data_IF_114315052441
#
_entry.id   IF_114315052441
#
_cell.length_a   1.000
_cell.length_b   1.000
_cell.length_c   1.000
_cell.angle_alpha   90.00
_cell.angle_beta   90.00
_cell.angle_gamma   90.00
#
_symmetry.space_group_name_H-M   'P 1'
#
loop_
_entity.id
_entity.type
_entity.pdbx_description
1 polymer ?
#
# COMPACT_ATOMS: atom_id res chain seq x y z
N UNK A 1 -0.72 17.10 3.81
CA UNK A 1 0.38 16.94 4.56
C UNK A 1 -0.06 17.08 6.18
N UNK A 2 0.40 16.46 6.58
CA UNK A 2 1.07 17.20 8.62
C UNK A 2 2.63 17.12 8.56
N UNK A 3 2.68 17.83 9.32
CA UNK A 3 4.44 18.11 9.42
C UNK A 3 4.31 17.76 11.14
N UNK A 4 5.09 16.78 11.41
CA UNK A 4 5.63 16.60 12.93
C UNK A 4 6.55 16.85 13.02
N UNK A 5 7.65 16.88 12.37
CA UNK A 5 9.17 17.21 12.54
C UNK A 5 9.08 18.14 14.31
N UNK A 6 8.10 19.19 14.62
CA UNK A 6 8.44 20.09 15.83
C UNK A 6 8.20 18.83 17.36
N UNK A 7 7.08 17.95 16.93
CA UNK A 7 7.26 17.49 17.73
C UNK A 7 7.61 16.01 18.05
N UNK A 8 8.52 15.27 16.75
CA UNK A 8 9.25 14.60 17.33
C UNK A 8 10.65 15.00 17.77
N UNK A 9 11.09 16.04 17.52
CA UNK A 9 11.84 16.78 17.63
C UNK A 9 11.68 17.36 19.62
N UNK A 10 11.00 17.73 20.00
CA UNK A 10 10.40 17.33 21.69
C UNK A 10 10.69 16.25 21.61
N UNK A 11 10.25 15.12 21.20
CA UNK A 11 10.21 13.86 22.38
C UNK A 11 11.79 13.48 21.77
N UNK A 12 12.60 13.90 21.53
CA UNK A 12 14.21 13.39 21.02
C UNK A 12 14.89 14.51 22.34
N UNK A 13 14.27 15.50 22.44
CA UNK A 13 14.96 16.76 23.44
C UNK A 13 14.48 15.81 25.10
N UNK A 14 13.23 15.00 24.93
CA UNK A 14 12.40 14.89 26.39
C UNK A 14 13.00 13.32 26.57
N UNK A 15 14.11 13.14 25.98
CA UNK A 15 14.31 11.69 26.20
C UNK A 15 13.68 10.28 25.71
N UNK A 16 12.09 10.36 25.06
CA UNK A 16 11.02 9.69 24.73
C UNK A 16 10.60 9.86 23.49
N UNK A 17 11.45 9.11 22.81
CA UNK A 17 11.66 8.70 21.01
C UNK A 17 10.52 7.42 21.19
N UNK A 18 9.88 7.75 19.94
CA UNK A 18 8.68 6.59 19.16
C UNK A 18 9.44 5.54 19.16
N UNK A 19 8.95 4.63 19.46
CA UNK A 19 9.88 2.70 19.52
C UNK A 19 9.33 2.19 18.00
N UNK A 20 9.97 2.19 17.81
CA UNK A 20 9.45 1.08 16.11
C UNK A 20 10.08 0.06 16.10
N UNK A 21 9.38 -1.33 15.64
CA UNK A 21 9.54 -2.46 15.23
C UNK A 21 9.26 -2.77 13.62
N UNK A 22 10.32 -3.41 13.33
CA UNK A 22 9.95 -3.31 11.58
C UNK A 22 9.83 -5.02 11.20
N UNK A 23 9.20 -5.16 10.36
CA UNK A 23 9.33 -7.13 10.15
C UNK A 23 9.25 -6.69 8.54
N UNK A 24 10.38 -7.48 8.18
CA UNK A 24 10.91 -7.31 6.65
C UNK A 24 12.06 -6.10 6.64
N UNK A 25 13.41 -7.02 5.55
CA UNK A 25 14.84 -6.28 6.01
C UNK A 25 14.57 -6.40 4.82
N UNK A 26 14.26 -6.41 3.82
CA UNK A 26 14.50 -6.41 1.96
C UNK A 26 15.03 -5.04 2.23
N UNK A 27 15.15 -4.60 0.48
CA UNK A 27 15.20 -3.02 -0.19
C UNK A 27 14.67 -2.24 0.04
N UNK A 28 13.37 -2.08 0.49
CA UNK A 28 12.78 -0.74 1.09
C UNK A 28 12.76 -1.02 2.70
N UNK A 29 12.84 -1.86 3.46
CA UNK A 29 13.13 -2.20 4.89
C UNK A 29 14.20 -1.81 5.14
N UNK A 30 15.24 -1.83 4.28
CA UNK A 30 16.64 -1.27 4.99
C UNK A 30 16.85 0.42 4.75
N UNK A 31 16.08 0.44 3.59
CA UNK A 31 16.07 1.96 3.08
C UNK A 31 14.92 3.02 4.29
N UNK A 32 13.61 2.32 5.10
CA UNK A 32 13.48 2.67 5.95
C UNK A 32 14.52 3.01 7.68
N UNK A 33 14.83 1.84 7.62
CA UNK A 33 15.63 1.51 8.56
C UNK A 33 16.67 2.86 8.61
N UNK A 34 17.28 3.60 7.43
CA UNK A 34 18.64 4.48 7.18
C UNK A 34 17.46 5.61 7.80
N UNK A 35 16.21 5.88 7.35
CA UNK A 35 15.39 6.97 7.38
C UNK A 35 15.13 7.37 8.40
N UNK A 36 14.74 6.26 9.45
CA UNK A 36 14.58 6.24 10.84
C UNK A 36 15.65 6.55 12.20
N UNK A 37 16.70 5.53 11.39
CA UNK A 37 17.93 5.20 12.50
C UNK A 37 18.67 7.11 12.17
N UNK A 38 18.79 7.98 10.88
CA UNK A 38 19.87 8.57 10.52
C UNK A 38 19.00 10.21 9.57
N UNK A 39 17.80 9.84 9.91
CA UNK A 39 17.05 11.31 9.40
C UNK A 39 15.93 11.74 10.56
N UNK A 40 15.60 10.80 11.65
CA UNK A 40 14.36 11.02 12.04
C UNK A 40 14.26 11.33 13.62
N UNK A 41 14.71 12.65 13.75
CA UNK A 41 14.75 12.73 14.88
C UNK A 41 13.26 12.59 15.86
N UNK A 42 13.72 11.72 17.20
CA UNK A 42 11.85 11.52 18.12
C UNK A 42 11.63 10.19 17.96
N UNK A 43 12.53 9.12 17.10
CA UNK A 43 12.27 7.69 16.40
C UNK A 43 13.30 7.09 16.70
N UNK A 44 13.15 5.85 17.17
CA UNK A 44 14.07 4.78 17.50
C UNK A 44 13.40 3.37 16.58
N UNK A 45 14.35 2.89 15.99
CA UNK A 45 13.96 1.66 15.14
C UNK A 45 14.66 0.74 16.32
N UNK A 46 14.20 0.26 17.00
CA UNK A 46 14.33 -0.76 18.43
C UNK A 46 14.55 -2.27 17.80
N UNK A 47 14.36 -3.08 17.14
CA UNK A 47 14.34 -4.56 16.72
C UNK A 47 13.34 -4.24 15.38
N UNK A 48 14.23 -5.44 14.64
CA UNK A 48 13.92 -5.56 13.14
C UNK A 48 13.76 -7.73 13.36
N UNK A 49 12.56 -7.73 12.56
CA UNK A 49 12.58 -9.00 12.82
C UNK A 49 12.27 -9.64 11.14
N UNK A 50 13.11 -10.92 10.69
CA UNK A 50 13.18 -11.03 9.13
C UNK A 50 13.49 -12.65 9.13
N UNK A 51 12.86 -13.58 8.24
CA UNK A 51 12.99 -14.85 8.05
C UNK A 51 14.70 -15.71 7.81
N UNK A 52 15.62 -14.10 7.89
CA UNK A 52 16.89 -14.88 7.42
C UNK A 52 17.50 -13.60 8.35
N UNK A 53 18.16 -14.32 9.39
CA UNK A 53 18.95 -13.62 10.77
C UNK A 53 20.00 -12.73 10.40
N UNK A 54 20.84 -12.88 8.92
CA UNK A 54 21.55 -12.18 8.11
C UNK A 54 20.78 -10.84 7.58
N UNK A 55 19.64 -10.90 7.50
CA UNK A 55 18.99 -10.00 6.53
C UNK A 55 18.48 -8.49 8.02
N UNK A 56 17.99 -9.49 8.53
CA UNK A 56 17.78 -8.59 9.95
C UNK A 56 18.52 -7.70 10.69
N UNK A 57 20.21 -8.53 10.64
CA UNK A 57 21.05 -7.73 10.76
C UNK A 57 21.64 -6.57 10.33
N UNK A 58 22.04 -7.08 8.93
CA UNK A 58 21.95 -6.09 7.65
C UNK A 58 21.47 -4.83 7.52
N UNK A 59 20.33 -4.81 8.26
CA UNK A 59 19.83 -3.39 8.52
C UNK A 59 20.40 -2.51 8.97
N UNK A 60 20.77 -2.90 10.24
CA UNK A 60 21.85 -2.32 11.09
C UNK A 60 23.27 -2.19 10.88
N UNK A 61 23.69 -3.11 10.45
CA UNK A 61 25.08 -3.18 9.94
C UNK A 61 25.63 -2.25 9.03
N UNK A 62 24.48 -1.86 8.06
CA UNK A 62 25.18 -1.00 7.16
C UNK A 62 24.83 0.73 7.02
N UNK A 63 24.21 0.83 8.54
CA UNK A 63 24.08 1.76 9.05
C UNK A 63 25.41 1.71 10.33
N UNK A 64 26.45 0.92 10.33
CA UNK A 64 27.38 1.29 11.48
C UNK A 64 27.12 0.81 12.92
N UNK A 65 25.78 0.12 12.89
CA UNK A 65 24.84 -0.11 14.02
C UNK A 65 25.60 -1.80 14.20
N UNK A 66 26.52 -1.81 14.85
CA UNK A 66 27.58 -3.55 15.12
C UNK A 66 27.07 -3.93 16.42
N UNK A 67 26.49 -3.16 17.50
CA UNK A 67 25.96 -4.44 18.92
C UNK A 67 24.74 -4.50 18.63
N UNK A 68 24.15 -5.60 18.46
CA UNK A 68 23.31 -6.32 18.62
C UNK A 68 22.45 -7.12 19.33
N UNK A 69 21.77 -7.80 19.81
CA UNK A 69 20.86 -8.66 20.59
C UNK A 69 20.21 -9.34 19.73
N UNK A 70 20.85 -10.52 19.57
CA UNK A 70 19.97 -11.49 18.67
C UNK A 70 18.87 -12.22 19.91
N UNK A 71 17.68 -12.48 19.35
CA UNK A 71 16.78 -12.76 21.04
C UNK A 71 15.61 -13.72 19.61
N UNK A 72 14.97 -14.45 20.77
CA UNK A 72 13.74 -15.48 19.76
C UNK A 72 12.31 -15.34 20.60
N UNK A 73 12.24 -14.23 21.93
CA UNK A 73 10.60 -14.04 22.07
C UNK A 73 10.70 -12.91 22.76
N UNK A 74 9.94 -12.30 22.84
CA UNK A 74 8.92 -10.80 23.01
C UNK A 74 9.77 -10.19 24.77
N UNK A 75 9.94 -11.35 25.51
CA UNK A 75 10.97 -11.21 26.69
C UNK A 75 12.51 -10.47 26.30
N UNK A 76 13.03 -11.49 25.31
CA UNK A 76 14.33 -11.06 24.96
C UNK A 76 14.57 -9.48 23.98
N UNK A 77 13.34 -9.10 23.50
CA UNK A 77 13.34 -7.84 22.65
C UNK A 77 13.11 -6.23 24.24
N UNK A 78 12.33 -7.42 25.28
CA UNK A 78 12.23 -6.20 25.95
C UNK A 78 13.14 -5.89 27.00
N UNK A 79 14.36 -6.82 27.48
CA UNK A 79 15.23 -6.78 27.75
C UNK A 79 16.01 -5.90 26.53
N UNK A 80 16.65 -6.21 25.56
CA UNK A 80 17.36 -4.93 24.58
C UNK A 80 16.65 -3.90 24.64
N UNK A 81 15.94 -3.53 24.32
CA UNK A 81 15.01 -2.46 24.39
C UNK A 81 15.48 -1.45 25.73
N UNK A 82 15.43 -2.17 27.23
CA UNK A 82 15.85 -1.97 28.36
C UNK A 82 17.48 -1.35 28.09
N UNK A 83 18.36 -2.02 27.55
CA UNK A 83 19.59 -1.70 27.56
C UNK A 83 20.05 -1.19 26.72
N UNK A 84 18.67 -0.51 25.94
CA UNK A 84 19.63 0.34 24.54
C UNK A 84 19.58 -0.08 23.47
N UNK A 85 20.23 -1.73 23.33
CA UNK A 85 20.30 -2.12 21.88
C UNK A 85 19.55 -3.26 21.51
N UNK A 86 20.06 -2.30 20.04
CA UNK A 86 18.98 -2.63 18.81
C UNK A 86 18.30 -4.43 19.06
N UNK A 87 17.09 -4.55 19.15
CA UNK A 87 16.88 -6.65 18.71
C UNK A 87 16.58 -6.92 17.18
N UNK A 88 17.18 -8.17 17.21
CA UNK A 88 17.19 -9.01 15.85
C UNK A 88 16.83 -10.11 16.06
N UNK A 89 15.30 -10.66 15.12
CA UNK A 89 15.05 -11.49 15.56
C UNK A 89 14.41 -12.18 13.90
N UNK A 90 14.44 -14.22 13.99
CA UNK A 90 13.49 -14.40 12.94
C UNK A 90 12.25 -14.77 13.14
N UNK A 91 11.77 -14.24 14.41
CA UNK A 91 10.53 -14.46 14.93
C UNK A 91 9.56 -13.51 15.22
N UNK A 92 8.63 -13.09 14.07
CA UNK A 92 7.74 -11.23 13.94
C UNK A 92 7.59 -11.40 14.96
N UNK A 93 6.90 -12.52 15.65
CA UNK A 93 5.79 -12.65 16.92
C UNK A 93 7.10 -11.80 17.85
N UNK A 94 7.94 -12.60 18.44
CA UNK A 94 8.29 -11.97 19.05
C UNK A 94 8.25 -9.74 19.70
N UNK A 95 8.23 -9.39 18.21
CA UNK A 95 7.99 -7.89 18.00
C UNK A 95 6.38 -7.93 18.17
N UNK A 96 5.64 -8.51 17.79
CA UNK A 96 4.52 -8.16 17.98
C UNK A 96 3.91 -8.21 19.64
N UNK A 97 4.44 -9.23 20.33
CA UNK A 97 3.72 -9.22 21.69
C UNK A 97 4.72 -8.42 22.66
N UNK A 98 6.29 -7.70 22.10
CA UNK A 98 6.82 -7.31 23.03
C UNK A 98 5.94 -5.80 23.94
N UNK A 99 6.41 -5.36 25.21
CA UNK A 99 6.27 -4.36 25.79
C UNK A 99 7.28 -3.56 24.66
N UNK A 100 7.05 -2.05 25.30
CA UNK A 100 7.85 -1.25 24.44
C UNK A 100 8.21 -0.98 23.04
N UNK A 101 7.33 -1.48 22.67
CA UNK A 101 7.24 -0.84 20.86
C UNK A 101 6.08 -0.44 20.79
N UNK A 102 6.43 0.81 19.99
CA UNK A 102 4.69 2.05 19.83
C UNK A 102 4.03 1.87 18.55
N UNK A 103 4.56 1.45 17.94
CA UNK A 103 4.32 0.86 16.50
C UNK A 103 5.25 -0.09 15.22
N UNK A 104 4.73 -0.85 14.84
CA UNK A 104 5.09 -2.21 13.80
C UNK A 104 5.06 -1.48 12.91
N UNK A 105 6.05 -1.26 11.18
CA UNK A 105 5.80 -1.61 10.05
C UNK A 105 5.87 -2.90 9.46
N UNK A 106 5.03 -2.96 9.03
CA UNK A 106 4.95 -4.39 7.74
C UNK A 106 5.48 -4.32 6.66
N UNK A 107 6.84 -4.97 6.32
CA UNK A 107 7.39 -4.31 5.20
C UNK A 107 8.05 -5.54 4.11
N UNK A 108 7.26 -6.70 4.06
CA UNK A 108 7.57 -8.07 3.12
C UNK A 108 6.74 -8.11 2.04
N UNK A 109 5.94 -7.60 1.87
CA UNK A 109 5.02 -7.39 0.88
C UNK A 109 4.34 -8.70 0.46
N UNK A 110 4.00 -9.57 1.32
CA UNK A 110 3.64 -10.97 1.09
C UNK A 110 2.30 -11.14 2.16
N UNK A 111 1.32 -11.06 1.40
CA UNK A 111 -0.17 -11.25 1.41
C UNK A 111 -0.41 -11.76 2.59
N UNK A 112 -0.62 -13.32 3.03
CA UNK A 112 -0.47 -14.30 4.21
C UNK A 112 0.16 -14.15 5.18
N UNK A 113 1.48 -14.04 4.77
CA UNK A 113 2.77 -13.42 6.18
C UNK A 113 2.09 -12.34 6.84
N UNK A 114 2.15 -11.17 5.83
CA UNK A 114 1.59 -9.99 6.18
C UNK A 114 -0.18 -9.91 7.06
N UNK A 115 -0.65 -11.09 6.62
CA UNK A 115 -1.74 -11.22 7.58
C UNK A 115 -1.68 -11.58 8.93
N UNK A 116 -0.93 -12.77 9.05
CA UNK A 116 -1.21 -13.06 9.88
C UNK A 116 -0.05 -12.34 11.81
N UNK A 117 1.19 -11.45 10.66
CA UNK A 117 1.82 -10.14 11.86
C UNK A 117 0.84 -9.66 11.82
N UNK A 118 0.30 -8.72 11.34
CA UNK A 118 -0.88 -7.52 11.43
C UNK A 118 -2.17 -8.03 12.67
N UNK A 119 -2.24 -9.58 12.11
CA UNK A 119 -3.55 -9.60 13.46
C UNK A 119 -2.90 -9.91 14.31
N UNK A 120 -1.64 -10.80 14.73
CA UNK A 120 -1.36 -10.66 15.71
C UNK A 120 -0.87 -9.05 16.62
N UNK A 121 -0.19 -8.83 15.79
CA UNK A 121 -0.04 -6.76 15.98
C UNK A 121 -1.45 -5.89 16.49
N UNK A 122 -2.23 -6.27 15.73
CA UNK A 122 -4.07 -5.73 16.40
C UNK A 122 -4.31 -6.46 17.63
N UNK A 123 -4.06 -7.58 17.69
CA UNK A 123 -4.45 -8.79 19.34
C UNK A 123 -3.69 -8.32 20.66
N UNK A 124 -2.51 -7.82 20.07
CA UNK A 124 -1.60 -7.57 21.23
C UNK A 124 -1.60 -5.55 21.11
N UNK A 125 -2.40 -5.00 20.78
CA UNK A 125 -2.41 -3.83 21.04
C UNK A 125 -1.52 -2.44 20.45
N UNK A 126 -0.89 -2.70 18.98
CA UNK A 126 -0.05 -2.33 18.43
C UNK A 126 -0.53 -1.46 17.15
N UNK A 127 0.38 -0.38 16.88
CA UNK A 127 -0.52 0.58 15.75
C UNK A 127 0.56 -0.64 14.69
N UNK A 128 0.26 -0.77 13.70
CA UNK A 128 0.71 -1.19 12.09
C UNK A 128 0.87 -0.52 11.10
N UNK A 129 1.95 -0.23 10.38
CA UNK A 129 2.26 0.65 9.48
C UNK A 129 2.51 -0.41 8.21
N UNK A 130 1.33 -0.47 7.08
CA UNK A 130 1.56 -1.72 6.34
C UNK A 130 2.39 -0.38 4.96
N UNK A 131 3.90 -0.87 4.38
CA UNK A 131 4.01 -0.89 3.26
C UNK A 131 3.62 -1.65 2.34
N UNK A 132 2.64 -2.70 2.62
CA UNK A 132 2.36 -3.41 1.68
C UNK A 132 0.91 -3.36 1.23
N UNK A 133 0.72 -2.96 0.20
CA UNK A 133 -0.49 -2.51 -0.77
C UNK A 133 -1.52 -3.70 -1.14
N UNK A 134 -0.46 -4.70 -1.05
CA UNK A 134 -1.55 -5.76 -1.77
C UNK A 134 -2.52 -6.18 -0.42
N UNK A 135 -1.43 -6.41 0.82
CA UNK A 135 -2.50 -6.95 2.09
C UNK A 135 -3.64 -6.20 2.33
N UNK A 136 -2.95 -4.50 2.08
CA UNK A 136 -4.43 -3.95 2.51
C UNK A 136 -5.54 -3.43 1.28
N UNK A 137 -5.28 -3.77 0.02
CA UNK A 137 -6.10 -4.28 -1.14
C UNK A 137 -6.59 -5.51 -0.80
N UNK A 138 -6.13 -6.42 0.00
CA UNK A 138 -6.70 -7.74 -0.09
C UNK A 138 -7.98 -7.64 1.14
N UNK A 139 -7.58 -7.29 2.34
CA UNK A 139 -8.09 -7.22 3.34
C UNK A 139 -8.04 -6.37 4.63
N UNK A 140 -7.67 -4.90 3.69
CA UNK A 140 -7.90 -3.45 4.45
C UNK A 140 -9.00 -3.31 5.13
N UNK A 141 -10.22 -3.25 4.58
CA UNK A 141 -11.39 -2.86 5.00
C UNK A 141 -11.65 -4.35 6.73
N UNK A 142 -11.27 -5.24 6.81
CA UNK A 142 -11.61 -5.87 7.65
C UNK A 142 -10.37 -5.59 8.85
N UNK A 143 -9.35 -5.34 8.70
CA UNK A 143 -8.12 -5.25 9.15
C UNK A 143 -8.01 -3.35 9.75
N UNK A 144 -9.01 -3.20 9.21
CA UNK A 144 -9.52 -1.54 10.15
C UNK A 144 -10.27 -1.73 11.47
N UNK A 145 -11.43 -2.16 10.79
CA UNK A 145 -12.67 -3.07 11.97
C UNK A 145 -11.95 -3.39 12.97
N UNK A 146 -10.99 -4.45 13.08
CA UNK A 146 -10.75 -5.14 13.73
C UNK A 146 -9.99 -4.41 14.71
N UNK A 147 -8.60 -3.18 14.04
CA UNK A 147 -7.91 -2.73 14.84
C UNK A 147 -8.83 -1.49 15.56
N UNK A 148 -9.95 -0.38 15.20
CA UNK A 148 -10.31 -0.02 15.65
C UNK A 148 -11.38 -0.87 16.75
N UNK A 149 -11.55 -1.67 16.71
CA UNK A 149 -12.22 -2.67 17.99
C UNK A 149 -11.03 -2.75 19.08
N UNK A 150 -9.89 -3.21 18.58
CA UNK A 150 -8.85 -3.05 19.58
C UNK A 150 -7.94 -1.98 20.01
N UNK A 151 -8.47 -0.74 19.96
CA UNK A 151 -8.32 0.64 19.91
C UNK A 151 -6.73 1.15 19.52
N UNK A 152 -6.11 0.51 17.59
CA UNK A 152 -5.21 0.82 17.38
C UNK A 152 -5.47 0.91 16.12
N UNK A 153 -4.54 1.43 15.69
CA UNK A 153 -4.38 2.17 14.10
C UNK A 153 -3.55 0.86 13.11
N UNK A 154 -4.79 0.41 11.60
CA UNK A 154 -3.65 -0.35 10.72
C UNK A 154 -3.70 0.49 9.97
N UNK A 155 -2.82 1.41 8.80
CA UNK A 155 -2.74 1.67 8.11
C UNK A 155 -1.86 1.69 7.15
N UNK A 156 -2.15 2.19 5.84
CA UNK A 156 -1.23 2.24 4.57
C UNK A 156 -0.36 3.46 4.74
N UNK A 157 0.82 3.52 4.32
CA UNK A 157 1.72 4.54 4.75
C UNK A 157 2.05 5.51 3.82
N UNK A 158 2.62 6.79 4.46
CA UNK A 158 2.77 7.82 3.47
C UNK A 158 4.34 7.43 2.92
N UNK A 159 5.00 8.20 1.33
CA UNK A 159 5.08 8.37 0.44
C UNK A 159 5.08 7.02 -0.13
N UNK A 160 4.59 5.87 -0.25
CA UNK A 160 3.85 4.98 -0.98
C UNK A 160 2.54 5.93 -1.63
N UNK A 161 1.92 5.64 -3.10
CA UNK A 161 1.29 5.97 -3.90
C UNK A 161 0.23 6.10 -3.28
N UNK A 162 -0.90 5.14 -2.43
CA UNK A 162 -1.79 5.41 -2.13
C UNK A 162 -2.09 6.42 -1.19
N UNK A 163 -0.98 6.90 0.07
CA UNK A 163 -0.44 7.79 0.88
C UNK A 163 -0.48 9.20 0.64
N UNK A 164 0.29 9.27 -0.71
CA UNK A 164 0.31 10.54 -1.47
C UNK A 164 -1.03 10.91 -1.85
N UNK A 165 -1.89 9.85 -2.83
CA UNK A 165 -3.02 10.07 -3.28
C UNK A 165 -4.00 10.66 -2.44
N UNK A 166 -4.17 10.18 -1.30
CA UNK A 166 -5.22 10.56 0.08
C UNK A 166 -4.79 11.92 0.50
N UNK A 167 -3.18 11.66 0.66
CA UNK A 167 -3.11 13.17 1.72
C UNK A 167 -3.41 14.59 0.58
N UNK A 168 -3.56 14.25 -0.83
CA UNK A 168 -3.31 15.01 -1.37
C UNK A 168 -5.01 15.34 -1.56
N UNK A 169 -5.99 14.26 -1.63
CA UNK A 169 -7.20 14.54 -1.43
C UNK A 169 -8.01 14.96 -0.36
N UNK A 170 -7.27 14.89 1.03
CA UNK A 170 -7.38 15.67 2.08
C UNK A 170 -7.02 16.84 1.87
N UNK A 171 -6.33 17.45 1.55
CA UNK A 171 -5.85 18.38 1.26
C UNK A 171 -6.87 19.57 0.54
N UNK A 172 -6.98 19.05 -0.44
CA UNK A 172 -8.15 19.55 -1.78
C UNK A 172 -9.49 19.36 -1.27
N UNK A 173 -10.11 19.01 -0.48
CA UNK A 173 -11.15 19.02 0.26
C UNK A 173 -11.31 19.98 1.50
N UNK A 174 -9.71 19.97 1.71
CA UNK A 174 -10.10 21.37 2.58
C UNK A 174 -9.78 22.60 2.18
N UNK A 175 -9.50 22.75 0.98
CA UNK A 175 -9.73 23.88 0.22
C UNK A 175 -11.76 24.24 -0.42
N UNK A 176 -12.06 23.57 -0.15
CA UNK A 176 -13.68 23.31 -0.49
C UNK A 176 -14.03 22.76 -1.97
N UNK A 177 -12.55 21.83 -2.24
CA UNK A 177 -13.04 21.70 -3.78
C UNK A 177 -13.31 20.12 -3.44
N UNK A 178 -14.54 19.37 -4.40
CA UNK A 178 -14.87 18.40 -4.73
C UNK A 178 -13.99 17.58 -5.81
N UNK A 179 -13.19 16.21 -4.73
CA UNK A 179 -12.18 15.66 -5.30
C UNK A 179 -13.28 14.57 -6.52
N UNK A 180 -12.79 14.49 -8.06
CA UNK A 180 -13.88 13.37 -8.63
C UNK A 180 -13.04 12.16 -9.20
N UNK A 181 -11.46 12.66 -9.28
CA UNK A 181 -10.77 11.90 -9.79
C UNK A 181 -9.04 11.76 -8.48
N UNK A 182 -8.66 10.63 -8.57
CA UNK A 182 -7.63 10.71 -7.78
C UNK A 182 -6.58 9.55 -8.67
N UNK A 183 -5.36 9.88 -8.91
CA UNK A 183 -4.59 9.55 -10.34
C UNK A 183 -3.00 8.96 -9.75
N UNK A 184 -2.31 7.64 -10.73
CA UNK A 184 -1.01 7.72 -10.56
C UNK A 184 -0.57 8.05 -11.50
N UNK A 185 0.78 8.83 -12.15
CA UNK A 185 1.71 9.09 -13.28
C UNK A 185 2.51 7.66 -13.22
N UNK A 186 2.42 7.09 -14.42
CA UNK A 186 3.39 6.15 -14.55
C UNK A 186 4.27 6.25 -16.10
N UNK A 187 5.50 5.13 -15.65
CA UNK A 187 6.62 5.15 -16.97
C UNK A 187 5.77 4.26 -18.03
N UNK A 188 5.33 2.89 -17.63
CA UNK A 188 5.16 1.96 -17.91
C UNK A 188 4.12 1.25 -17.57
N UNK A 189 3.21 0.88 -18.54
CA UNK A 189 2.02 -0.08 -18.32
C UNK A 189 2.14 -1.62 -19.45
N UNK A 190 2.43 -2.74 -19.09
CA UNK A 190 2.72 -3.56 -20.18
C UNK A 190 2.23 -5.22 -19.06
N UNK A 191 0.90 -5.48 -19.79
CA UNK A 191 -0.01 -6.54 -18.36
C UNK A 191 0.72 -8.21 -18.55
N UNK A 192 1.93 -7.97 -19.94
CA UNK A 192 2.46 -9.29 -20.44
C UNK A 192 4.74 -9.21 -19.58
N UNK A 193 4.42 -8.10 -19.12
CA UNK A 193 6.03 -8.22 -18.66
C UNK A 193 6.44 -9.47 -16.90
N UNK A 194 7.21 -10.03 -16.95
CA UNK A 194 7.52 -11.31 -16.28
C UNK A 194 8.46 -10.78 -15.20
N UNK A 195 9.11 -11.72 -14.73
CA UNK A 195 10.71 -11.83 -13.86
C UNK A 195 11.65 -11.42 -15.27
N UNK A 196 11.62 -11.99 -16.02
CA UNK A 196 12.44 -12.50 -17.52
C UNK A 196 12.76 -10.98 -17.90
N UNK A 197 11.88 -10.67 -18.38
CA UNK A 197 11.70 -8.97 -19.31
C UNK A 197 11.60 -8.34 -17.90
N UNK A 198 11.78 -8.13 -16.92
CA UNK A 198 12.59 -7.21 -15.74
C UNK A 198 13.88 -7.42 -15.43
N UNK A 199 14.45 -8.28 -15.49
CA UNK A 199 15.91 -8.81 -14.91
C UNK A 199 16.82 -7.43 -14.64
N UNK A 200 16.64 -6.94 -16.20
CA UNK A 200 17.86 -5.93 -16.40
C UNK A 200 17.55 -4.62 -15.17
N UNK A 201 16.35 -3.90 -15.16
CA UNK A 201 15.68 -3.31 -14.55
C UNK A 201 16.23 -3.77 -12.49
N UNK A 202 15.90 -4.64 -13.07
CA UNK A 202 15.92 -5.43 -11.17
C UNK A 202 17.40 -5.07 -10.49
N UNK A 203 18.26 -5.73 -11.58
CA UNK A 203 19.90 -5.93 -11.21
C UNK A 203 20.40 -4.44 -11.05
N UNK A 204 20.10 -4.02 -11.97
CA UNK A 204 21.03 -2.41 -11.69
C UNK A 204 20.40 -1.48 -10.75
N UNK A 205 19.15 -1.83 -9.73
CA UNK A 205 18.61 -1.33 -8.87
C UNK A 205 19.15 -2.01 -7.44
N UNK A 206 18.74 -3.46 -7.76
CA UNK A 206 19.15 -4.11 -6.83
C UNK A 206 17.66 -4.88 -6.12
N UNK A 207 16.69 -4.90 -6.94
CA UNK A 207 15.56 -5.21 -6.57
C UNK A 207 15.26 -6.70 -7.25
N UNK A 208 14.06 -7.13 -6.23
CA UNK A 208 13.48 -8.65 -6.85
C UNK A 208 12.84 -8.19 -8.11
N UNK A 209 13.00 -9.34 -8.72
CA UNK A 209 12.85 -8.93 -10.50
C UNK A 209 10.80 -9.45 -10.48
N UNK A 210 10.39 -9.86 -9.41
CA UNK A 210 9.04 -10.05 -9.44
C UNK A 210 8.22 -9.20 -8.34
N UNK A 211 8.74 -8.53 -7.91
CA UNK A 211 8.24 -7.01 -7.44
C UNK A 211 8.61 -5.78 -8.38
N UNK A 212 9.88 -5.80 -8.86
CA UNK A 212 9.43 -4.69 -10.11
C UNK A 212 8.87 -5.15 -11.58
N UNK A 213 8.23 -6.59 -11.60
CA UNK A 213 7.32 -6.71 -13.01
C UNK A 213 6.27 -6.14 -11.81
N UNK A 214 6.00 -6.90 -11.08
CA UNK A 214 4.44 -5.99 -10.61
C UNK A 214 4.53 -4.46 -10.15
N UNK A 215 5.45 -3.74 -10.60
CA UNK A 215 5.35 -2.39 -11.14
C UNK A 215 5.26 -2.14 -12.53
N UNK A 216 5.19 -2.82 -13.78
CA UNK A 216 4.89 -2.94 -15.16
C UNK A 216 3.58 -3.54 -15.37
N UNK A 217 3.16 -4.57 -14.70
CA UNK A 217 1.83 -5.67 -15.38
C UNK A 217 0.68 -5.25 -15.26
N UNK A 218 0.41 -4.49 -14.11
CA UNK A 218 -0.80 -3.67 -13.47
C UNK A 218 -0.89 -4.57 -12.27
N UNK A 219 -0.02 -5.13 -11.75
CA UNK A 219 -0.34 -5.53 -10.62
C UNK A 219 -0.54 -4.77 -9.07
N UNK A 220 0.73 -3.81 -9.38
CA UNK A 220 1.04 -2.84 -8.04
C UNK A 220 -0.15 -1.66 -8.30
N UNK A 221 -0.25 -1.23 -9.57
CA UNK A 221 -1.06 -0.16 -9.79
C UNK A 221 -2.67 -0.42 -9.00
N UNK A 222 -3.04 -1.59 -9.52
CA UNK A 222 -4.91 -2.17 -9.38
C UNK A 222 -4.46 -2.20 -8.07
N UNK A 223 -3.82 -2.86 -6.87
CA UNK A 223 -3.67 -3.00 -5.34
C UNK A 223 -3.69 -1.30 -5.14
N UNK A 224 -2.46 -0.12 -5.41
CA UNK A 224 -2.60 0.64 -4.54
C UNK A 224 -4.25 1.56 -4.86
N UNK A 225 -4.40 1.46 -6.29
CA UNK A 225 -5.86 1.81 -6.82
C UNK A 225 -7.25 1.50 -5.90
N UNK A 226 -7.03 0.10 -5.51
CA UNK A 226 -8.35 -0.45 -4.83
C UNK A 226 -8.12 0.24 -3.21
N UNK A 227 -6.73 0.38 -2.90
CA UNK A 227 -6.35 1.14 -1.57
C UNK A 227 -7.10 2.25 -1.42
N UNK A 228 -6.94 3.02 -2.55
CA UNK A 228 -7.00 4.54 -2.60
C UNK A 228 -8.98 4.87 -2.31
N UNK A 229 -9.42 3.44 -3.72
CA UNK A 229 -10.74 3.73 -3.69
C UNK A 229 -11.48 3.39 -2.60
N UNK A 230 -11.04 2.64 -1.47
CA UNK A 230 -11.47 2.05 -0.65
C UNK A 230 -11.51 3.16 0.62
N UNK A 231 -10.46 3.89 0.64
CA UNK A 231 -10.16 4.79 1.82
C UNK A 231 -10.62 6.76 1.26
N UNK A 232 -11.28 6.55 0.07
CA UNK A 232 -12.25 7.40 -0.19
C UNK A 232 -13.21 7.68 -0.63
N UNK A 233 -13.83 6.63 -1.04
CA UNK A 233 -15.16 5.99 -1.31
C UNK A 233 -15.42 6.25 -2.84
N UNK A 234 -14.23 6.23 -3.58
CA UNK A 234 -14.51 6.39 -4.87
C UNK A 234 -14.42 4.85 -5.62
N UNK A 235 -14.35 5.07 -6.77
CA UNK A 235 -14.54 3.66 -7.87
C UNK A 235 -14.03 3.44 -9.07
N UNK A 236 -13.83 2.38 -9.61
CA UNK A 236 -13.43 2.26 -10.92
C UNK A 236 -14.16 2.41 -12.25
N UNK A 237 -14.47 3.07 -13.37
CA UNK A 237 -15.29 2.88 -14.05
C UNK A 237 -15.38 1.86 -15.03
N UNK A 238 -14.12 0.99 -15.26
CA UNK A 238 -14.52 0.06 -16.02
C UNK A 238 -13.35 -1.05 -15.23
N UNK A 239 -13.26 -2.11 -15.36
CA UNK A 239 -11.86 -3.20 -15.38
C UNK A 239 -10.90 -2.66 -15.91
N UNK A 240 -9.89 -2.78 -15.05
CA UNK A 240 -8.94 -2.71 -15.37
C UNK A 240 -7.92 -0.90 -15.20
N UNK A 241 -9.39 -0.15 -14.78
CA UNK A 241 -9.36 1.60 -14.91
C UNK A 241 -9.17 1.78 -16.61
N UNK A 242 -9.45 3.45 -16.79
CA UNK A 242 -9.08 3.96 -18.12
C UNK A 242 -7.64 3.74 -18.50
N UNK A 243 -6.63 4.00 -18.00
CA UNK A 243 -5.50 3.54 -18.19
C UNK A 243 -5.10 5.21 -19.32
N UNK A 244 -5.08 6.18 -19.43
CA UNK A 244 -4.67 7.11 -20.61
C UNK A 244 -3.51 7.33 -21.03
N UNK A 245 -2.82 6.54 -22.20
CA UNK A 245 -1.65 7.24 -22.66
C UNK A 245 -1.40 8.79 -23.29
N UNK A 246 -0.60 9.27 -22.28
CA UNK A 246 -0.30 10.90 -22.57
C UNK A 246 1.18 11.30 -22.69
N UNK A 247 1.69 11.97 -23.08
CA UNK A 247 2.90 12.86 -22.91
C UNK A 247 3.29 13.86 -22.74
N UNK A 248 1.98 14.67 -22.71
CA UNK A 248 1.84 15.92 -22.16
C UNK A 248 2.12 16.40 -20.85
N UNK A 249 1.82 17.23 -19.99
CA UNK A 249 1.46 17.89 -18.42
C UNK A 249 0.25 17.31 -17.83
N UNK A 250 0.33 16.76 -16.91
CA UNK A 250 -0.89 15.89 -16.22
C UNK A 250 -2.11 16.73 -16.15
N UNK A 251 -1.96 18.19 -16.09
CA UNK A 251 -2.88 19.30 -16.00
C UNK A 251 -3.99 19.48 -17.38
N UNK A 252 -3.31 19.35 -18.39
CA UNK A 252 -3.63 18.77 -20.18
C UNK A 252 -5.46 17.61 -19.92
N UNK A 253 -4.82 16.91 -19.03
CA UNK A 253 -5.95 15.48 -18.94
C UNK A 253 -7.21 16.52 -18.30
N UNK A 254 -7.17 17.31 -17.64
CA UNK A 254 -8.54 18.06 -16.95
C UNK A 254 -9.63 18.05 -18.55
N UNK A 255 -9.13 18.29 -19.55
CA UNK A 255 -10.14 18.56 -20.45
C UNK A 255 -10.55 16.90 -21.51
N UNK A 256 -9.72 15.70 -21.17
CA UNK A 256 -10.13 14.34 -21.54
C UNK A 256 -10.90 13.77 -20.65
N UNK A 257 -10.55 14.13 -19.13
CA UNK A 257 -11.99 13.67 -18.34
C UNK A 257 -13.27 13.93 -18.46
N UNK A 258 -14.53 13.45 -19.08
CA UNK A 258 -15.37 13.86 -18.79
C UNK A 258 -16.39 13.79 -17.32
N UNK A 259 -16.53 15.33 -16.55
CA UNK A 259 -16.67 15.95 -15.91
C UNK A 259 -18.67 14.79 -14.84
N UNK A 260 -19.24 14.95 -15.92
CA UNK A 260 -20.80 14.03 -15.79
C UNK A 260 -20.34 12.56 -15.61
N UNK A 261 -19.34 12.25 -16.04
CA UNK A 261 -19.11 10.71 -16.12
C UNK A 261 -18.10 10.64 -14.65
N UNK A 262 -17.45 11.39 -14.01
CA UNK A 262 -16.53 11.29 -13.24
C UNK A 262 -17.91 11.51 -11.97
N UNK A 263 -18.98 12.66 -11.95
CA UNK A 263 -19.84 12.86 -11.09
C UNK A 263 -20.67 11.69 -11.21
N UNK A 264 -20.94 11.04 -11.81
CA UNK A 264 -22.03 9.98 -11.78
C UNK A 264 -21.50 8.68 -11.22
N UNK A 265 -20.09 8.86 -11.16
CA UNK A 265 -19.39 7.33 -10.51
C UNK A 265 -19.07 7.73 -9.38
N UNK A 266 -19.71 9.19 -8.69
CA UNK A 266 -18.95 10.15 -7.58
C UNK A 266 -17.61 10.04 -6.86
N UNK A 267 -16.44 10.07 -8.28
CA UNK A 267 -15.54 9.79 -8.46
C UNK A 267 -14.62 8.75 -9.09
N UNK A 268 -13.88 8.43 -8.91
CA UNK A 268 -12.64 7.26 -9.75
C UNK A 268 -11.88 7.35 -9.48
N UNK A 269 -10.54 6.61 -9.21
CA UNK A 269 -9.37 5.94 -9.59
C UNK A 269 -8.95 5.81 -10.86
N UNK A 270 -7.81 5.96 -11.53
CA UNK A 270 -7.50 5.96 -12.40
C UNK A 270 -5.90 5.63 -12.47
N UNK A 271 -5.41 5.87 -13.64
CA UNK A 271 -3.88 6.20 -13.96
C UNK A 271 -3.53 6.56 -15.45
N UNK A 272 -2.42 7.37 -15.51
CA UNK A 272 -1.99 8.00 -16.83
C UNK A 272 -0.25 7.28 -17.13
N UNK A 273 -0.46 6.80 -18.34
CA UNK A 273 1.05 6.78 -18.69
C UNK A 273 1.80 7.60 -19.47
N UNK A 274 2.91 8.15 -19.35
CA UNK A 274 3.66 8.80 -20.27
C UNK A 274 3.81 10.44 -19.31
N UNK A 275 2.56 10.56 -18.90
CA UNK A 275 3.04 12.08 -18.49
C UNK A 275 3.55 12.63 -17.23
N UNK A 276 3.65 13.76 -17.49
CA UNK A 276 4.91 14.73 -16.78
C UNK A 276 4.32 15.34 -15.54
N UNK A 277 4.47 15.59 -14.00
CA UNK A 277 5.86 15.13 -13.78
C UNK A 277 5.45 13.58 -13.61
N UNK A 278 6.79 12.31 -13.72
CA UNK A 278 6.84 11.13 -13.63
C UNK A 278 8.00 10.69 -12.60
N UNK A 279 8.00 10.01 -11.85
CA UNK A 279 6.72 9.27 -11.14
C UNK A 279 6.28 10.42 -10.23
N UNK A 280 4.53 10.40 -10.17
CA UNK A 280 3.63 11.17 -9.50
C UNK A 280 2.48 10.54 -9.44
N UNK A 281 1.33 11.78 -8.63
CA UNK A 281 -0.08 11.25 -8.71
C UNK A 281 -0.80 12.41 -9.00
N UNK A 282 -2.00 12.19 -9.17
CA UNK A 282 -2.18 13.80 -9.12
C UNK A 282 -3.96 13.25 -8.65
N UNK A 283 -4.92 14.85 -8.45
CA UNK A 283 -6.30 14.70 -8.15
C UNK A 283 -6.81 15.79 -8.82
N UNK A 284 -8.24 15.47 -9.66
CA UNK A 284 -9.17 16.18 -10.16
C UNK A 284 -10.27 16.31 -9.23
N UNK A 285 -10.07 17.55 -9.79
CA UNK A 285 -11.61 18.46 -8.53
C UNK A 285 -12.48 19.17 -9.13
N UNK A 286 -13.69 19.51 -8.60
CA UNK A 286 -14.08 20.73 -9.18
C UNK A 286 -14.28 21.82 -7.74
N UNK A 287 -14.84 23.02 -7.91
CA UNK A 287 -15.39 23.62 -7.08
C UNK A 287 -16.95 24.28 -7.30
N UNK A 288 -17.61 24.12 -6.72
CA UNK A 288 -18.95 24.62 -6.76
C UNK A 288 -19.52 26.71 -6.54
N UNK A 289 -18.65 27.26 -5.93
CA UNK A 289 -18.41 28.07 -5.31
C UNK A 289 -17.75 29.54 -6.99
N UNK A 290 -18.60 30.10 -7.37
CA UNK A 290 -17.92 30.88 -8.46
C UNK A 290 -17.10 32.01 -8.06
N UNK A 291 -17.14 32.49 -6.81
CA UNK A 291 -16.32 32.98 -6.72
C UNK A 291 -14.74 32.76 -6.50
N UNK A 292 -14.99 31.29 -5.60
CA UNK A 292 -13.73 30.79 -5.27
C UNK A 292 -12.87 29.78 -6.81
N UNK A 293 -14.31 30.03 -8.04
CA UNK A 293 -13.29 29.78 -9.07
C UNK A 293 -12.83 30.72 -9.78
N UNK A 294 -13.21 32.02 -9.41
CA UNK A 294 -12.41 32.80 -9.64
C UNK A 294 -10.80 33.13 -9.49
N UNK A 295 -10.85 32.80 -8.17
CA UNK A 295 -9.45 32.92 -7.48
C UNK A 295 -8.39 31.70 -7.96
N UNK A 296 -9.11 30.57 -8.34
CA UNK A 296 -7.95 29.22 -8.84
C UNK A 296 -7.82 29.80 -10.45
N UNK A 297 -9.37 30.22 -10.87
CA UNK A 297 -7.97 31.04 -12.43
C UNK A 297 -6.87 32.16 -11.99
N UNK A 298 -7.05 32.82 -11.08
CA UNK A 298 -5.90 33.82 -10.12
C UNK A 298 -4.96 32.97 -10.07
N UNK A 299 -4.98 32.07 -9.69
CA UNK A 299 -3.69 31.29 -9.11
C UNK A 299 -3.84 30.37 -10.15
N UNK A 300 -3.83 30.64 -11.75
CA UNK A 300 -3.25 29.71 -12.83
C UNK A 300 -3.51 28.44 -12.41
N UNK A 301 -4.83 27.93 -11.86
CA UNK A 301 -5.20 26.46 -11.76
C UNK A 301 -6.30 26.41 -13.22
N UNK A 302 -6.16 27.26 -14.18
CA UNK A 302 -7.10 27.04 -15.22
C UNK A 302 -9.03 27.82 -15.30
N UNK A 303 -9.25 27.47 -16.06
CA UNK A 303 -10.73 28.78 -15.63
C UNK A 303 -11.88 27.03 -15.59
N UNK A 304 -11.41 25.90 -15.06
CA UNK A 304 -12.38 24.94 -14.78
C UNK A 304 -13.32 24.35 -15.90
N UNK A 305 -14.27 23.53 -15.89
CA UNK A 305 -14.72 23.05 -14.25
C UNK A 305 -14.02 21.99 -13.73
N UNK A 306 -12.90 21.73 -13.79
CA UNK A 306 -12.18 20.57 -13.61
C UNK A 306 -10.86 21.09 -13.29
N UNK A 307 -10.35 21.30 -12.24
CA UNK A 307 -8.84 21.55 -11.58
C UNK A 307 -8.10 20.42 -11.44
N UNK A 308 -6.73 20.37 -11.67
CA UNK A 308 -5.85 19.64 -11.45
C UNK A 308 -4.64 19.60 -10.59
N UNK A 309 -4.71 18.75 -9.54
CA UNK A 309 -3.75 19.19 -8.31
C UNK A 309 -2.99 18.01 -8.31
N UNK A 310 -1.47 18.01 -8.06
CA UNK A 310 -0.50 16.94 -8.03
C UNK A 310 0.61 17.05 -7.22
N UNK A 311 1.49 15.96 -7.14
CA UNK A 311 2.51 15.65 -6.74
C UNK A 311 3.68 14.62 -7.09
N UNK A 312 4.66 15.98 -7.67
CA UNK A 312 5.43 15.26 -8.33
C UNK A 312 6.72 14.14 -8.12
N UNK A 313 6.36 13.65 -7.73
CA UNK A 313 7.17 12.53 -6.97
C UNK A 313 6.51 11.92 -5.84
N UNK A 314 6.76 10.55 -5.52
CA UNK A 314 6.04 9.72 -3.78
C UNK A 314 7.48 9.17 -3.78
N UNK A 315 8.22 9.44 -1.98
CA UNK A 315 8.81 9.21 -1.65
C UNK A 315 9.38 7.57 -0.78
N UNK A 316 8.43 7.08 -1.00
CA UNK A 316 7.79 5.39 -0.24
C UNK A 316 8.78 5.59 0.81
N UNK A 317 9.74 5.10 1.78
CA UNK A 317 10.21 4.64 2.77
C UNK A 317 10.83 6.07 2.91
N UNK A 318 11.04 7.60 2.75
CA UNK A 318 11.42 8.32 3.21
C UNK A 318 10.04 9.39 4.10
N UNK A 319 9.08 8.80 3.66
CA UNK A 319 7.80 9.57 4.60
C UNK A 319 7.19 8.60 5.46
N UNK A 320 7.62 7.52 5.46
CA UNK A 320 6.65 6.51 6.68
C UNK A 320 6.67 6.70 7.56
N UNK A 321 8.28 7.50 8.17
CA UNK A 321 8.11 7.86 9.86
C UNK A 321 6.27 8.91 9.93
N UNK A 322 6.30 9.33 8.35
CA UNK A 322 5.22 10.55 8.88
C UNK A 322 3.63 9.48 9.86
N UNK A 323 3.57 8.34 8.96
CA UNK A 323 2.59 7.38 9.15
C UNK A 323 2.35 6.74 10.20
N UNK A 324 4.07 6.86 10.97
CA UNK A 324 3.94 6.19 12.46
C UNK A 324 3.66 7.50 13.40
N UNK A 325 4.57 8.44 13.28
CA UNK A 325 3.93 9.34 14.06
C UNK A 325 2.65 9.93 14.17
N UNK A 326 1.76 9.51 13.04
CA UNK A 326 0.54 9.78 12.89
C UNK A 326 -0.54 9.04 13.95
N UNK A 327 -0.21 7.82 13.38
CA UNK A 327 -0.58 6.79 14.01
C UNK A 327 -0.61 6.81 15.56
N UNK A 328 0.70 7.17 16.59
CA UNK A 328 1.51 6.99 18.02
C UNK A 328 0.77 8.15 18.32
N UNK A 329 1.10 9.18 17.83
CA UNK A 329 0.09 10.68 18.39
C UNK A 329 -0.79 11.07 18.14
N UNK A 330 -1.51 10.57 17.08
CA UNK A 330 -3.10 11.05 16.70
C UNK A 330 -4.21 10.36 16.65
N UNK A 331 -3.48 9.23 16.89
CA UNK A 331 -4.70 7.81 16.34
C UNK A 331 -5.23 8.29 14.93
N UNK A 332 -4.62 9.04 14.24
CA UNK A 332 -4.58 9.19 12.62
C UNK A 332 -4.18 7.87 11.92
N UNK A 333 -5.26 7.61 10.69
CA UNK A 333 -4.28 6.75 9.80
C UNK A 333 -3.95 7.78 8.28
N UNK A 334 -2.92 7.23 7.51
CA UNK A 334 -2.60 7.76 6.06
C UNK A 334 -3.76 7.38 5.62
N UNK A 335 -3.75 6.05 5.45
CA UNK A 335 -4.45 5.65 4.58
C UNK A 335 -5.31 4.79 5.27
N UNK A 336 -6.49 4.75 5.04
CA UNK A 336 -7.53 3.47 5.62
C UNK A 336 -9.00 3.33 5.47
N UNK A 337 -9.47 2.27 4.73
CA UNK A 337 -10.61 2.19 4.22
C UNK A 337 -11.74 3.02 4.81
N UNK A 338 -12.90 3.77 4.48
CA UNK A 338 -13.97 4.31 5.09
C UNK A 338 -15.16 3.44 5.52
N UNK A 339 -15.30 2.23 4.91
CA UNK A 339 -16.45 0.98 4.99
C UNK A 339 -15.58 -0.49 4.59
N UNK A 340 -16.18 -1.16 3.80
CA UNK A 340 -16.46 -2.24 3.08
C UNK A 340 -15.84 -2.31 1.69
N UNK A 341 -15.29 -3.00 1.07
CA UNK A 341 -14.39 -2.73 -0.55
C UNK A 341 -15.75 -1.87 -0.92
N UNK A 342 -14.69 -1.09 -1.98
CA UNK A 342 -15.49 -0.25 -2.83
C UNK A 342 -14.82 -1.22 -4.74
N UNK A 343 -13.90 -1.04 -4.48
CA UNK A 343 -12.43 -1.59 -5.61
C UNK A 343 -11.35 -2.96 -4.93
N UNK A 344 -11.45 -4.08 -5.73
CA UNK A 344 -10.26 -5.04 -5.52
C UNK A 344 -9.76 -5.17 -6.63
N UNK A 345 -8.52 -5.77 -6.41
CA UNK A 345 -7.81 -6.39 -7.53
C UNK A 345 -7.71 -7.70 -7.59
N UNK A 346 -8.45 -7.97 -8.71
CA UNK A 346 -8.67 -9.44 -9.40
C UNK A 346 -7.71 -10.21 -10.36
N UNK A 347 -7.20 -11.31 -10.40
CA UNK A 347 -6.93 -12.17 -10.81
C UNK A 347 -7.41 -11.78 -12.48
N UNK A 348 -6.10 -12.39 -13.46
CA UNK A 348 -5.95 -12.28 -14.46
C UNK A 348 -5.13 -13.15 -15.28
N UNK A 349 -5.08 -14.06 -16.28
CA UNK A 349 -3.85 -14.65 -16.57
C UNK A 349 -3.27 -14.04 -17.63
N UNK A 350 -2.21 -13.97 -17.57
CA UNK A 350 -0.91 -13.29 -17.86
C UNK A 350 -0.69 -14.37 -19.37
N UNK A 351 -0.47 -15.48 -19.60
CA UNK A 351 -0.58 -16.40 -20.67
C UNK A 351 -1.65 -17.64 -20.51
N UNK A 352 -1.82 -18.49 -20.93
CA UNK A 352 -2.69 -19.65 -21.08
C UNK A 352 -2.07 -20.65 -20.35
N UNK A 353 -2.69 -21.29 -19.28
CA UNK A 353 -2.02 -22.25 -18.50
C UNK A 353 -3.18 -23.44 -18.26
N UNK A 354 -2.44 -24.34 -18.26
CA UNK A 354 -3.20 -25.93 -18.33
C UNK A 354 -3.65 -25.88 -16.82
N UNK A 355 -4.63 -27.18 -17.01
CA UNK A 355 -5.52 -27.68 -15.76
C UNK A 355 -4.47 -28.44 -14.94
N UNK A 356 -4.40 -28.47 -13.50
CA UNK A 356 -3.19 -28.59 -12.40
C UNK A 356 -2.39 -27.59 -12.69
N UNK A 357 -2.21 -26.36 -13.19
CA UNK A 357 -0.61 -25.66 -12.89
C UNK A 357 -1.66 -25.06 -11.46
N UNK A 358 -0.04 -24.46 -10.87
CA UNK A 358 -0.44 -23.95 -9.58
C UNK A 358 0.20 -22.54 -9.52
N UNK A 359 -0.64 -21.26 -8.94
CA UNK A 359 -0.29 -19.68 -9.61
C UNK A 359 1.00 -19.72 -9.04
N UNK A 360 1.84 -18.87 -9.50
CA UNK A 360 3.37 -18.50 -9.20
C UNK A 360 3.17 -17.08 -8.19
N UNK A 361 2.09 -16.51 -8.08
CA UNK A 361 1.95 -15.10 -7.69
C UNK A 361 2.04 -14.11 -8.29
N UNK A 362 2.16 -12.53 -7.17
CA UNK A 362 2.52 -11.53 -7.21
C UNK A 362 3.16 -11.32 -8.19
N UNK A 363 3.75 -10.50 -9.52
CA UNK A 363 4.59 -10.26 -10.28
C UNK A 363 5.26 -11.29 -11.09
N UNK A 364 4.27 -12.33 -11.34
CA UNK A 364 5.38 -13.86 -11.38
C UNK A 364 5.08 -13.54 -12.88
N UNK A 365 4.98 -15.07 -13.46
CA UNK A 365 4.79 -15.42 -14.88
C UNK A 365 3.58 -15.76 -15.56
N UNK A 366 2.23 -15.46 -14.21
CA UNK A 366 1.17 -16.83 -14.57
C UNK A 366 -0.01 -15.49 -14.28
N UNK A 367 0.24 -14.17 -13.83
CA UNK A 367 -1.14 -13.70 -13.49
C UNK A 367 -0.69 -12.15 -13.35
N UNK A 368 -1.55 -11.28 -13.87
CA UNK A 368 -1.35 -9.98 -13.02
C UNK A 368 -2.70 -9.64 -12.82
N UNK A 369 -2.57 -7.82 -12.07
CA UNK A 369 -4.18 -7.79 -11.87
C UNK A 369 -4.92 -7.03 -12.59
N UNK A 370 -5.77 -6.41 -12.15
CA UNK A 370 -6.90 -5.67 -12.80
C UNK A 370 -7.83 -5.31 -11.19
N UNK A 371 -8.00 -4.10 -11.54
CA UNK A 371 -8.70 -3.29 -10.87
C UNK A 371 -10.24 -3.36 -10.62
N UNK A 372 -11.14 -3.98 -10.18
CA UNK A 372 -12.65 -4.17 -10.30
C UNK A 372 -13.46 -3.32 -9.20
N UNK A 373 -14.64 -3.11 -9.13
CA UNK A 373 -15.98 -2.75 -8.57
C UNK A 373 -16.00 -4.33 -7.35
N UNK A 374 -16.05 -3.92 -6.28
CA UNK A 374 -16.24 -5.05 -5.14
C UNK A 374 -17.62 -5.51 -5.60
N UNK A 375 -18.73 -4.80 -5.95
CA UNK A 375 -19.91 -5.62 -6.33
C UNK A 375 -19.92 -7.07 -7.58
N UNK A 376 -19.24 -6.15 -8.66
CA UNK A 376 -19.24 -6.94 -9.63
C UNK A 376 -18.01 -8.24 -9.31
N UNK A 377 -16.72 -7.97 -8.54
CA UNK A 377 -16.02 -9.04 -7.89
C UNK A 377 -16.98 -10.27 -7.11
N UNK A 378 -17.73 -9.80 -6.63
CA UNK A 378 -18.61 -10.77 -5.53
C UNK A 378 -19.37 -11.24 -6.30
N UNK A 379 -20.29 -10.65 -7.42
CA UNK A 379 -21.25 -11.20 -8.42
C UNK A 379 -20.58 -12.33 -9.39
N UNK A 380 -19.91 -12.04 -10.13
CA UNK A 380 -18.89 -13.00 -11.06
C UNK A 380 -17.94 -13.66 -9.84
N UNK A 381 -17.80 -13.83 -8.67
CA UNK A 381 -16.86 -15.13 -7.88
C UNK A 381 -15.72 -15.09 -8.26
N UNK A 382 -14.91 -13.24 -8.49
CA UNK A 382 -14.22 -13.12 -8.88
C UNK A 382 -12.56 -13.61 -8.35
N UNK A 383 -11.30 -14.61 -8.55
CA UNK A 383 -10.48 -14.65 -7.61
C UNK A 383 -9.90 -13.30 -7.11
N UNK A 384 -9.63 -12.63 -5.90
CA UNK A 384 -8.65 -11.84 -5.35
C UNK A 384 -7.10 -12.05 -6.15
N UNK A 385 -6.45 -11.00 -6.28
CA UNK A 385 -4.86 -11.47 -6.70
C UNK A 385 -4.03 -11.77 -5.66
N UNK A 386 -4.74 -10.86 -4.14
CA UNK A 386 -3.96 -11.03 -3.08
C UNK A 386 -3.72 -12.50 -2.55
N UNK A 387 -4.97 -13.25 -3.03
CA UNK A 387 -5.17 -14.89 -2.20
C UNK A 387 -4.56 -15.79 -3.90
N UNK A 388 -4.24 -15.40 -5.34
CA UNK A 388 -3.89 -16.47 -5.94
C UNK A 388 -2.80 -17.07 -6.41
N UNK A 389 -1.44 -16.94 -5.44
CA UNK A 389 -0.43 -17.16 -4.73
C UNK A 389 -0.62 -18.98 -4.57
N UNK A 390 -0.09 -20.32 -5.11
CA UNK A 390 -0.08 -21.36 -4.75
C UNK A 390 -1.75 -22.03 -4.92
N UNK A 391 -2.44 -21.29 -5.37
CA UNK A 391 -3.71 -21.88 -5.99
C UNK A 391 -3.41 -22.88 -7.44
N UNK A 392 -4.69 -23.69 -7.31
CA UNK A 392 -4.57 -24.59 -8.39
C UNK A 392 -5.59 -24.87 -9.18
N UNK A 393 -5.07 -24.42 -10.35
CA UNK A 393 -5.97 -24.61 -11.36
C UNK A 393 -6.91 -25.75 -11.77
N UNK A 394 -8.02 -26.00 -11.83
CA UNK A 394 -9.22 -26.81 -12.40
C UNK A 394 -9.47 -27.24 -13.41
N UNK A 395 -9.05 -26.13 -14.19
CA UNK A 395 -9.74 -26.24 -15.76
C UNK A 395 -8.28 -25.30 -16.42
N UNK A 396 -8.28 -25.77 -17.92
CA UNK A 396 -7.23 -24.65 -18.38
C UNK A 396 -8.26 -23.38 -18.49
N UNK A 397 -7.17 -22.37 -18.54
CA UNK A 397 -7.44 -21.07 -18.37
C UNK A 397 -6.67 -19.70 -19.70
N UNK A 398 -7.20 -19.42 -20.20
CA UNK A 398 -6.72 -18.79 -21.56
C UNK A 398 -5.89 -17.63 -21.20
N UNK A 399 -5.20 -17.13 -22.31
CA UNK A 399 -4.45 -15.43 -22.06
C UNK A 399 -5.50 -15.07 -22.00
N UNK A 400 -5.26 -13.65 -21.12
CA UNK A 400 -6.15 -12.69 -20.69
C UNK A 400 -7.72 -12.61 -20.08
N UNK A 401 -7.84 -14.27 -19.99
CA UNK A 401 -8.84 -14.73 -18.85
C UNK A 401 -8.95 -14.23 -18.01
N UNK A 402 -10.40 -13.82 -17.05
CA UNK A 402 -10.26 -13.59 -15.83
C UNK A 402 -10.29 -14.91 -15.13
N UNK A 403 -9.69 -14.84 -13.68
CA UNK A 403 -9.55 -15.80 -12.90
C UNK A 403 -10.62 -16.01 -11.53
N UNK A 404 -11.59 -17.39 -11.89
CA UNK A 404 -13.30 -17.25 -10.53
C UNK A 404 -12.14 -17.79 -9.45
N UNK A 405 -13.05 -18.25 -8.77
CA UNK A 405 -12.81 -19.10 -7.27
C UNK A 405 -13.50 -20.68 -7.81
N UNK A 406 -14.07 -20.37 -8.93
CA UNK A 406 -14.84 -21.77 -9.00
C UNK A 406 -13.09 -22.52 -10.08
N UNK A 407 -12.72 -21.72 -10.72
CA UNK A 407 -11.38 -22.40 -11.25
C UNK A 407 -9.95 -22.54 -10.47
N UNK A 408 -10.31 -22.60 -9.46
CA UNK A 408 -9.11 -23.19 -8.45
C UNK A 408 -9.64 -24.07 -7.07
N UNK A 409 -8.75 -24.39 -7.14
CA UNK A 409 -8.40 -24.88 -5.75
C UNK A 409 -7.26 -23.89 -5.11
N UNK A 410 -7.94 -23.33 -3.61
CA UNK A 410 -7.29 -22.80 -2.54
C UNK A 410 -6.10 -23.58 -1.89
N UNK A 411 -5.27 -23.09 -1.50
CA UNK A 411 -4.60 -24.10 -0.43
C UNK A 411 -4.92 -24.12 1.13
N UNK A 412 -4.54 -25.19 1.48
CA UNK A 412 -6.01 -25.35 2.69
C UNK A 412 -4.54 -24.73 4.14
N UNK A 413 -5.43 -24.31 4.65
CA UNK A 413 -4.84 -23.64 6.21
C UNK A 413 -3.97 -22.00 5.95
N UNK A 414 -4.71 -21.05 4.78
CA UNK A 414 -4.18 -19.76 4.96
C UNK A 414 -5.41 -19.23 6.02
N UNK A 415 -4.58 -18.06 6.85
CA UNK A 415 -5.65 -17.18 7.70
C UNK A 415 -6.10 -15.96 7.07
N UNK A 416 -5.01 -15.92 5.24
CA UNK A 416 -5.84 -14.75 4.44
C UNK A 416 -7.59 -15.24 3.66
N UNK A 417 -7.86 -16.84 3.45
CA UNK A 417 -8.29 -16.99 3.14
C UNK A 417 -9.70 -16.98 3.92
N UNK A 418 -9.04 -17.07 5.13
CA UNK A 418 -10.74 -16.84 6.54
C UNK A 418 -11.14 -16.06 6.89
N UNK A 419 -10.14 -14.94 6.76
CA UNK A 419 -10.58 -13.65 6.93
C UNK A 419 -11.05 -13.01 5.66
N UNK A 420 -10.83 -13.29 4.59
CA UNK A 420 -11.77 -13.05 3.44
C UNK A 420 -13.03 -13.73 3.34
N UNK A 421 -13.52 -14.51 4.09
CA UNK A 421 -14.84 -14.32 3.84
C UNK A 421 -15.10 -13.69 5.79
N UNK A 422 -14.54 -13.99 6.39
CA UNK A 422 -15.06 -12.96 7.58
C UNK A 422 -15.62 -11.35 6.86
N UNK A 423 -14.49 -10.95 5.70
CA UNK A 423 -14.83 -9.72 5.57
C UNK A 423 -16.20 -9.92 4.54
N UNK A 424 -16.35 -10.68 3.36
CA UNK A 424 -17.61 -10.82 3.13
C UNK A 424 -19.13 -11.20 3.91
N UNK A 425 -18.66 -11.69 5.11
CA UNK A 425 -19.89 -11.59 5.25
C UNK A 425 -20.22 -10.39 6.26
N UNK A 426 -18.58 -9.48 6.85
CA UNK A 426 -18.63 -8.53 7.93
C UNK A 426 -19.51 -6.99 6.46
N UNK A 427 -19.06 -7.25 5.43
CA UNK A 427 -19.76 -6.22 4.35
C UNK A 427 -20.49 -6.88 3.30
N UNK A 428 -21.73 -7.33 3.46
CA UNK A 428 -22.77 -7.76 2.17
C UNK A 428 -22.91 -6.25 1.33
N UNK A 429 -22.30 -7.02 0.18
CA UNK A 429 -22.64 -5.94 -1.41
C UNK A 429 -24.26 -6.21 -1.97
#
# INVERSE_FOLDING_TARGET
MIIVDRILQQRERDGNPIKVGMIGAGFMGRGLANTIINATPGMQLVAVANRHMANARRAYEELGVTELAEVDDARGVERAISQGIPAVTENPYALTEAGGIDALCEVTGAVEYGTRVTMSAIDNGKHMILMNAELDGTLGPLLRTKAEKAGVVVSGCDGDQPGVQVNLWRFVRQLGCTPLLLGNIKGLQDEHRNPTTQEGFARRWGQNAYMVTSFADGTKISFEQATVANATGMTVCKRGMLGWDHEGHVDELTTRYDIDMLRAHGGIVDYVVGAKPNPGIYCMATHEDPRQRHYLELYKLGTGPLYSFYTPYHLCHFEVPNSIARAVLFSDATVSPLGGPRVEAITTAKRSLPAGHVLDGLGGYDTYAQAERADITRAERLLPMGVAEGCRLRKPVDLDEVITYDDVELPAGRMVDELRAEQEELFPL
#
